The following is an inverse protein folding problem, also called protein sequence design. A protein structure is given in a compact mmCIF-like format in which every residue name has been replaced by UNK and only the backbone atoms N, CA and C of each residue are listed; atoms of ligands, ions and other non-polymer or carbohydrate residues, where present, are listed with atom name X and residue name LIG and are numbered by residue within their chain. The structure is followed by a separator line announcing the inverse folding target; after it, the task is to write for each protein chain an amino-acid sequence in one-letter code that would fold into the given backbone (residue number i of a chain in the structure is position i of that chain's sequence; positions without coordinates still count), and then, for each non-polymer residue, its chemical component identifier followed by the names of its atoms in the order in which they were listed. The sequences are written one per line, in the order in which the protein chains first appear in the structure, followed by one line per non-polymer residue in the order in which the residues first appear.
data_IF_894846992878
#
_entry.id   IF_894846992878
#
_cell.length_a   1.000
_cell.length_b   1.000
_cell.length_c   1.000
_cell.angle_alpha   90.00
_cell.angle_beta   90.00
_cell.angle_gamma   90.00
#
_symmetry.space_group_name_H-M   'P 1'
#
loop_
_entity.id
_entity.type
_entity.pdbx_description
1 polymer ?
#
# COMPACT_ATOMS: atom_id res chain seq x y z
N UNK A 1 -24.15 -82.53 -6.96
CA UNK A 1 -22.95 -82.10 -7.82
C UNK A 1 -22.05 -81.58 -8.10
N UNK A 2 -20.98 -81.49 -7.57
CA UNK A 2 -19.84 -80.50 -7.50
C UNK A 2 -19.07 -80.60 -8.91
N UNK A 3 -18.26 -79.43 -9.75
CA UNK A 3 -17.49 -78.22 -8.55
C UNK A 3 -17.31 -77.28 -9.58
N UNK A 4 -16.42 -76.09 -9.36
CA UNK A 4 -15.33 -75.73 -8.86
C UNK A 4 -15.29 -73.79 -8.82
N UNK A 5 -14.30 -73.16 -8.18
CA UNK A 5 -14.10 -72.14 -9.22
C UNK A 5 -13.21 -71.46 -7.46
N UNK A 6 -12.02 -71.43 -7.01
CA UNK A 6 -11.21 -70.97 -6.72
C UNK A 6 -10.45 -69.72 -7.43
N UNK A 7 -9.72 -68.68 -6.47
CA UNK A 7 -9.35 -68.21 -5.09
C UNK A 7 -8.24 -67.22 -5.40
N UNK A 8 -8.29 -66.37 -4.21
CA UNK A 8 -7.17 -65.62 -3.41
C UNK A 8 -5.90 -64.60 -4.47
N UNK A 9 -5.97 -64.10 -3.67
CA UNK A 9 -4.69 -62.54 -3.98
C UNK A 9 -3.04 -63.13 -4.11
N UNK A 10 -1.94 -61.91 -4.05
CA UNK A 10 -1.73 -61.11 -5.24
C UNK A 10 -0.27 -61.75 -5.64
N UNK A 11 -0.06 -61.06 -6.95
CA UNK A 11 1.29 -61.40 -7.55
C UNK A 11 2.72 -60.14 -6.91
N UNK A 12 3.76 -60.31 -6.81
CA UNK A 12 4.91 -59.38 -6.14
C UNK A 12 5.72 -58.65 -7.13
N UNK A 13 6.13 -57.55 -6.94
CA UNK A 13 7.32 -56.59 -7.48
C UNK A 13 8.12 -57.44 -8.45
N UNK A 14 8.48 -56.76 -9.56
CA UNK A 14 10.03 -57.07 -10.52
C UNK A 14 10.71 -55.90 -9.71
N UNK A 15 12.09 -55.67 -9.94
CA UNK A 15 12.93 -54.85 -9.99
C UNK A 15 13.95 -55.38 -11.28
N UNK A 16 14.32 -54.57 -12.02
CA UNK A 16 15.24 -54.81 -13.25
C UNK A 16 15.96 -53.90 -12.85
N UNK A 17 17.41 -53.98 -12.80
CA UNK A 17 18.95 -53.39 -13.55
C UNK A 17 18.74 -53.49 -14.97
N UNK A 18 20.02 -52.28 -15.52
CA UNK A 18 20.21 -52.35 -16.40
C UNK A 18 21.30 -51.22 -16.49
N UNK A 19 22.23 -51.12 -16.44
CA UNK A 19 23.58 -50.70 -17.10
C UNK A 19 23.87 -49.34 -17.46
N UNK A 20 24.14 -47.69 -16.75
CA UNK A 20 25.49 -47.25 -16.86
C UNK A 20 25.32 -46.59 -17.92
N UNK A 21 25.86 -45.12 -17.88
CA UNK A 21 26.88 -44.35 -18.58
C UNK A 21 27.31 -43.05 -17.88
N UNK A 22 28.50 -43.12 -17.46
CA UNK A 22 29.12 -41.94 -16.80
C UNK A 22 28.96 -40.55 -17.36
N UNK A 23 28.05 -39.21 -16.63
CA UNK A 23 28.53 -37.83 -17.05
C UNK A 23 28.06 -37.57 -15.71
N UNK A 24 29.53 -36.34 -15.00
CA UNK A 24 29.10 -35.60 -14.04
C UNK A 24 29.20 -34.48 -14.41
N UNK A 25 27.52 -34.16 -14.48
CA UNK A 25 27.35 -32.46 -14.47
C UNK A 25 26.37 -32.39 -12.86
N UNK A 26 27.08 -30.81 -12.50
CA UNK A 26 26.73 -30.72 -11.54
C UNK A 26 24.97 -30.03 -11.32
N UNK A 27 24.13 -30.84 -11.69
CA UNK A 27 22.12 -30.40 -11.54
C UNK A 27 21.76 -30.11 -10.53
N UNK A 28 22.30 -28.60 -9.86
CA UNK A 28 21.18 -27.99 -8.76
C UNK A 28 20.05 -28.45 -8.82
N UNK A 29 19.67 -29.44 -7.97
CA UNK A 29 18.36 -29.74 -8.19
C UNK A 29 17.19 -29.09 -7.36
N UNK A 30 16.80 -28.29 -8.46
CA UNK A 30 16.20 -26.79 -7.72
C UNK A 30 14.76 -27.64 -8.52
N UNK A 31 14.03 -29.22 -7.32
CA UNK A 31 13.06 -29.90 -7.43
C UNK A 31 11.47 -29.08 -6.44
N UNK A 32 11.39 -28.41 -6.73
CA UNK A 32 10.36 -28.18 -6.35
C UNK A 32 9.29 -27.04 -7.07
N UNK A 33 7.93 -27.69 -7.71
CA UNK A 33 6.74 -27.63 -7.92
C UNK A 33 6.79 -26.79 -9.26
N UNK A 34 7.10 -27.98 -10.33
CA UNK A 34 6.35 -27.75 -11.80
C UNK A 34 5.81 -28.83 -12.21
N UNK A 35 5.08 -29.69 -11.75
CA UNK A 35 4.13 -30.51 -12.12
C UNK A 35 2.35 -29.74 -12.32
N UNK A 36 1.77 -30.13 -13.15
CA UNK A 36 0.44 -29.27 -13.39
C UNK A 36 -0.16 -28.41 -13.26
N UNK A 37 0.46 -27.48 -14.01
CA UNK A 37 0.00 -25.80 -14.16
C UNK A 37 -1.15 -26.16 -15.50
N UNK A 38 -1.95 -26.12 -15.28
CA UNK A 38 -3.48 -26.40 -16.37
C UNK A 38 -3.56 -24.83 -16.79
N UNK A 39 -3.43 -24.60 -17.95
CA UNK A 39 -2.85 -23.23 -19.02
C UNK A 39 -4.28 -22.70 -18.78
N UNK A 40 -5.83 -22.90 -18.04
CA UNK A 40 -7.03 -22.16 -17.40
C UNK A 40 -6.31 -21.23 -16.55
N UNK A 41 -5.38 -21.67 -15.79
CA UNK A 41 -5.09 -20.87 -14.77
C UNK A 41 -3.97 -19.92 -14.50
N UNK A 42 -3.50 -19.75 -15.76
CA UNK A 42 -2.66 -18.48 -16.08
C UNK A 42 -3.53 -17.02 -15.79
N UNK A 43 -4.91 -16.93 -16.36
CA UNK A 43 -5.44 -15.49 -15.62
C UNK A 43 -6.60 -15.74 -14.66
N UNK A 44 -5.80 -16.79 -13.44
CA UNK A 44 -6.44 -16.22 -12.19
C UNK A 44 -5.66 -16.20 -11.19
N UNK A 45 -5.80 -14.98 -10.64
CA UNK A 45 -5.09 -14.41 -9.76
C UNK A 45 -5.51 -14.83 -8.33
N UNK A 46 -4.63 -15.31 -7.98
CA UNK A 46 -4.89 -16.57 -6.75
C UNK A 46 -5.53 -15.45 -5.81
N UNK A 47 -6.09 -16.10 -5.09
CA UNK A 47 -7.07 -15.43 -4.28
C UNK A 47 -6.58 -15.15 -3.08
N UNK A 48 -5.99 -16.09 -2.65
CA UNK A 48 -5.16 -16.20 -1.12
C UNK A 48 -3.83 -15.19 -1.04
N UNK A 49 -4.10 -14.61 0.29
CA UNK A 49 -3.12 -13.54 0.30
C UNK A 49 -1.93 -13.58 0.42
N UNK A 50 -0.76 -12.72 0.56
CA UNK A 50 0.57 -12.94 0.48
C UNK A 50 0.90 -13.47 1.61
N UNK A 51 1.80 -14.43 2.31
CA UNK A 51 2.94 -14.35 3.44
C UNK A 51 3.07 -13.25 3.98
N UNK A 52 2.48 -12.40 4.95
CA UNK A 52 2.89 -11.25 5.54
C UNK A 52 3.34 -11.99 7.42
N UNK A 53 4.41 -11.52 7.84
CA UNK A 53 5.26 -11.80 9.10
C UNK A 53 3.89 -11.15 9.90
N UNK A 54 3.16 -10.31 9.80
CA UNK A 54 1.80 -10.04 11.01
C UNK A 54 1.02 -10.69 11.03
N UNK A 55 0.52 -11.30 9.72
CA UNK A 55 -0.66 -12.15 9.63
C UNK A 55 -0.71 -13.68 10.14
N UNK A 56 0.77 -14.17 10.22
CA UNK A 56 0.68 -15.49 10.34
C UNK A 56 0.79 -15.45 12.50
N UNK A 57 1.21 -13.84 12.77
CA UNK A 57 1.46 -13.43 14.31
C UNK A 57 -0.36 -13.38 15.02
N UNK A 58 -0.84 -12.51 14.52
CA UNK A 58 -2.07 -11.85 14.61
C UNK A 58 -3.23 -12.07 13.56
N UNK A 59 -4.63 -13.05 13.87
CA UNK A 59 -5.82 -13.45 13.56
C UNK A 59 -6.23 -11.82 13.00
N UNK A 60 -7.11 -11.72 11.80
CA UNK A 60 -7.99 -10.62 11.48
C UNK A 60 -8.97 -10.18 12.34
N UNK A 61 -8.40 -8.56 12.88
CA UNK A 61 -9.74 -8.14 13.10
C UNK A 61 -10.87 -7.26 12.69
N UNK A 62 -11.55 -7.36 12.44
CA UNK A 62 -12.44 -6.38 11.58
C UNK A 62 -12.51 -5.17 12.16
N UNK A 63 -12.70 -5.14 13.70
CA UNK A 63 -13.00 -3.48 14.30
C UNK A 63 -12.24 -2.82 14.09
N UNK A 64 -10.39 -3.25 13.76
CA UNK A 64 -9.03 -2.68 13.05
C UNK A 64 -9.56 -1.61 12.13
N UNK A 65 -10.08 -1.95 11.20
CA UNK A 65 -10.26 -1.38 10.00
C UNK A 65 -11.05 -0.05 10.21
N UNK A 66 -12.39 -0.35 10.86
CA UNK A 66 -13.09 0.68 11.39
C UNK A 66 -12.49 1.99 12.26
N UNK A 67 -11.47 1.09 13.12
CA UNK A 67 -10.78 2.11 14.58
C UNK A 67 -9.74 3.39 13.31
N UNK A 68 -8.99 1.89 12.07
CA UNK A 68 -8.15 3.14 11.64
C UNK A 68 -8.50 4.08 10.72
N UNK A 69 -9.82 3.97 10.31
CA UNK A 69 -10.37 4.95 9.40
C UNK A 69 -10.54 6.45 10.52
N UNK A 70 -11.17 6.25 11.41
CA UNK A 70 -11.41 7.30 12.73
C UNK A 70 -10.06 7.91 13.47
N UNK A 71 -8.81 7.00 12.92
CA UNK A 71 -7.87 7.82 12.92
C UNK A 71 -7.12 8.71 12.16
N UNK A 72 -7.54 8.51 11.01
CA UNK A 72 -7.12 8.90 9.66
C UNK A 72 -8.21 10.18 9.34
N UNK A 73 -9.14 9.71 9.62
CA UNK A 73 -10.43 11.64 10.20
C UNK A 73 -9.58 12.20 11.19
N UNK A 74 -9.19 11.82 12.53
CA UNK A 74 -8.79 12.69 13.68
C UNK A 74 -7.48 13.31 13.29
N UNK A 75 -6.94 12.72 12.66
CA UNK A 75 -5.46 13.49 12.18
C UNK A 75 -5.24 14.37 11.35
N UNK A 76 -6.39 14.13 9.98
CA UNK A 76 -6.94 15.18 9.19
C UNK A 76 -7.49 16.06 9.52
N UNK A 77 -8.65 16.24 10.02
CA UNK A 77 -8.82 17.03 11.37
C UNK A 77 -8.28 17.68 11.80
N UNK A 78 -7.35 17.03 12.81
CA UNK A 78 -6.15 18.23 13.43
C UNK A 78 -5.12 18.61 12.91
N UNK A 79 -4.86 18.70 11.49
CA UNK A 79 -4.63 19.36 10.44
C UNK A 79 -5.34 20.29 9.78
N UNK A 80 -6.56 19.93 9.69
CA UNK A 80 -7.54 21.02 8.61
C UNK A 80 -7.17 22.33 10.23
N UNK A 81 -7.57 21.92 11.28
CA UNK A 81 -7.75 22.88 12.36
C UNK A 81 -6.12 23.72 12.58
N UNK A 82 -5.20 22.92 12.32
CA UNK A 82 -3.75 23.71 12.40
C UNK A 82 -4.06 24.74 10.75
N UNK A 83 -4.65 24.37 9.94
CA UNK A 83 -4.38 25.12 8.64
C UNK A 83 -5.42 26.34 9.01
N UNK A 84 -6.82 25.92 9.44
CA UNK A 84 -7.72 27.16 10.12
C UNK A 84 -6.68 28.28 10.57
N UNK A 85 -6.13 27.98 11.59
CA UNK A 85 -5.58 28.94 12.94
C UNK A 85 -4.11 29.46 12.30
N UNK A 86 -3.56 29.07 11.29
CA UNK A 86 -2.11 29.35 10.44
C UNK A 86 -1.84 30.44 10.01
N UNK A 87 -1.40 31.24 10.43
CA UNK A 87 -1.21 32.70 9.59
C UNK A 87 -1.00 32.95 7.96
N UNK A 88 -0.03 31.74 7.59
CA UNK A 88 0.20 31.21 6.27
C UNK A 88 -0.55 30.47 5.09
N UNK A 89 -1.88 30.39 5.90
CA UNK A 89 -2.91 29.25 5.71
C UNK A 89 -2.89 28.59 4.41
N UNK A 90 -2.60 29.67 3.15
CA UNK A 90 -3.21 29.24 1.75
C UNK A 90 -1.48 28.66 0.99
N UNK A 91 -0.42 29.29 1.97
CA UNK A 91 0.79 28.54 1.29
C UNK A 91 1.44 27.25 2.25
N UNK A 92 0.60 26.60 3.56
CA UNK A 92 0.75 25.32 4.17
C UNK A 92 -0.05 24.58 3.72
N UNK A 93 -1.42 24.67 3.29
CA UNK A 93 -2.62 24.16 1.84
C UNK A 93 -1.87 23.46 0.86
N UNK A 94 -1.03 24.53 -0.01
CA UNK A 94 -0.78 24.40 -1.29
C UNK A 94 0.11 23.12 -1.17
N UNK A 95 1.79 23.88 -0.47
CA UNK A 95 2.53 22.35 0.42
C UNK A 95 2.14 21.20 0.20
N UNK A 96 1.44 21.20 1.16
CA UNK A 96 0.54 19.99 1.63
C UNK A 96 0.25 19.25 0.21
N UNK A 97 -1.38 20.38 -0.73
CA UNK A 97 -1.72 19.77 -1.82
C UNK A 97 -0.66 19.05 -2.62
N UNK A 98 0.13 19.74 -3.03
CA UNK A 98 1.79 19.20 -4.02
C UNK A 98 2.14 18.01 -3.56
N UNK A 99 2.94 17.93 -1.98
CA UNK A 99 3.25 16.95 -1.43
C UNK A 99 2.01 15.57 -1.46
N UNK A 100 0.85 16.09 -1.47
CA UNK A 100 -0.26 14.76 -1.48
C UNK A 100 -0.21 14.14 -2.92
N UNK A 101 -0.37 15.38 -3.80
CA UNK A 101 -0.82 14.87 -5.24
C UNK A 101 0.66 14.39 -5.90
N UNK A 102 1.69 14.43 -5.23
CA UNK A 102 2.95 13.69 -5.59
C UNK A 102 3.26 12.37 -4.95
N UNK A 103 2.52 12.12 -4.19
CA UNK A 103 2.41 10.59 -3.34
C UNK A 103 0.76 9.55 -4.00
N UNK A 104 0.06 10.64 -4.41
CA UNK A 104 -0.90 9.81 -5.03
C UNK A 104 -0.28 9.58 -6.19
N UNK A 105 0.35 10.84 -7.37
CA UNK A 105 1.05 10.06 -8.34
C UNK A 105 1.58 8.54 -8.74
N UNK A 106 2.44 8.68 -7.28
CA UNK A 106 3.40 7.81 -6.92
C UNK A 106 2.09 6.60 -6.82
N UNK A 107 1.32 6.97 -5.95
CA UNK A 107 0.33 5.41 -6.15
C UNK A 107 -0.50 5.10 -7.35
N UNK A 108 -0.63 5.38 -8.06
CA UNK A 108 -1.32 5.47 -9.32
C UNK A 108 -0.64 4.94 -10.24
N UNK A 109 0.66 5.49 -10.62
CA UNK A 109 1.92 4.46 -11.13
C UNK A 109 2.15 2.97 -10.54
N UNK A 110 2.44 3.05 -9.51
CA UNK A 110 2.35 1.84 -8.61
C UNK A 110 1.35 1.06 -9.06
N UNK A 111 -0.30 1.37 -9.12
CA UNK A 111 -1.40 0.58 -8.75
C UNK A 111 -1.65 -0.34 -10.79
N UNK A 112 -0.87 1.08 -11.61
CA UNK A 112 -0.72 0.32 -12.83
C UNK A 112 0.59 -0.23 -13.40
N UNK A 113 1.36 -0.20 -12.98
CA UNK A 113 2.73 -1.54 -12.70
C UNK A 113 2.35 -2.73 -11.89
N UNK A 114 1.67 -3.01 -10.36
CA UNK A 114 1.68 -3.78 -9.76
C UNK A 114 0.01 -4.16 -9.05
N UNK A 115 -0.70 -4.87 -9.22
CA UNK A 115 -1.59 -5.35 -8.74
C UNK A 115 -1.72 -6.55 -7.44
N UNK A 116 -1.68 -6.06 -6.46
CA UNK A 116 -1.81 -7.26 -5.49
C UNK A 116 -3.04 -7.85 -5.03
N UNK A 117 -3.20 -9.22 -4.92
CA UNK A 117 -4.30 -9.56 -4.16
C UNK A 117 -4.89 -8.83 -2.75
N UNK A 118 -5.53 -8.91 -2.56
CA UNK A 118 -6.21 -8.49 -1.12
C UNK A 118 -5.80 -9.71 0.09
N UNK A 119 -5.75 -8.81 1.24
CA UNK A 119 -4.80 -9.73 2.56
C UNK A 119 -5.89 -10.49 3.58
N UNK A 120 -7.15 -10.20 3.31
CA UNK A 120 -8.32 -11.02 3.50
C UNK A 120 -8.30 -12.19 3.67
N UNK A 121 -8.88 -12.87 5.14
CA UNK A 121 -9.64 -14.61 5.23
C UNK A 121 -10.38 -14.81 3.83
N UNK A 122 -11.32 -14.06 3.98
CA UNK A 122 -12.45 -14.34 3.12
C UNK A 122 -12.89 -13.25 1.41
N UNK A 123 -12.02 -13.30 0.84
CA UNK A 123 -11.63 -12.81 -0.73
C UNK A 123 -12.89 -12.60 -1.17
N UNK A 124 -14.18 -13.60 -1.58
CA UNK A 124 -15.13 -13.58 -1.98
C UNK A 124 -16.26 -13.06 -1.47
N UNK A 125 -16.07 -12.88 -0.42
CA UNK A 125 -17.26 -11.96 0.36
C UNK A 125 -16.77 -10.69 0.69
N UNK A 126 -15.88 -10.11 0.99
CA UNK A 126 -15.58 -8.60 0.77
C UNK A 126 -15.54 -7.69 -0.74
N UNK A 127 -15.01 -8.48 -1.49
CA UNK A 127 -14.55 -8.24 -3.15
C UNK A 127 -15.98 -7.84 -3.68
N UNK A 128 -15.85 -7.29 -3.88
CA UNK A 128 -17.09 -6.76 -5.46
C UNK A 128 -16.32 -7.66 -6.59
N UNK A 129 -17.50 -8.26 -7.64
CA UNK A 129 -17.31 -8.93 -8.64
C UNK A 129 -16.63 -8.15 -9.45
N UNK A 130 -15.72 -8.42 -10.74
CA UNK A 130 -15.46 -7.58 -11.47
C UNK A 130 -16.01 -7.40 -12.85
N UNK A 131 -16.15 -6.89 -12.96
CA UNK A 131 -16.98 -5.90 -14.54
C UNK A 131 -16.23 -5.34 -15.13
N UNK A 132 -16.84 -5.81 -16.30
CA UNK A 132 -16.34 -4.92 -18.10
C UNK A 132 -16.48 -3.86 -17.82
N UNK A 133 -14.90 -2.94 -18.03
CA UNK A 133 -14.77 -1.48 -17.89
C UNK A 133 -14.96 -0.39 -18.82
N UNK A 134 -16.63 0.00 -18.65
CA UNK A 134 -17.45 0.91 -19.01
C UNK A 134 -17.39 1.73 -18.80
N UNK A 135 -17.15 3.21 -19.77
CA UNK A 135 -17.58 4.90 -18.71
C UNK A 135 -18.39 4.97 -18.00
N UNK A 136 -19.38 4.83 -18.07
CA UNK A 136 -20.62 4.17 -17.10
C UNK A 136 -20.37 4.22 -15.60
N UNK A 137 -19.73 3.25 -15.96
CA UNK A 137 -19.18 2.16 -14.65
C UNK A 137 -18.23 2.84 -13.96
N UNK A 138 -17.33 3.20 -14.86
CA UNK A 138 -15.86 4.16 -14.02
C UNK A 138 -16.14 5.08 -13.37
N UNK A 139 -17.36 5.99 -14.26
CA UNK A 139 -17.80 7.65 -13.68
C UNK A 139 -18.16 6.89 -12.32
N UNK A 140 -19.05 5.99 -12.72
CA UNK A 140 -20.17 5.71 -10.95
C UNK A 140 -19.56 5.57 -9.98
N UNK A 141 -18.15 4.73 -10.56
CA UNK A 141 -16.97 4.10 -9.20
C UNK A 141 -16.34 5.19 -8.53
N UNK A 142 -15.71 6.49 -9.25
CA UNK A 142 -15.37 7.83 -8.93
C UNK A 142 -16.62 8.84 -8.42
N UNK A 143 -17.90 8.74 -9.05
CA UNK A 143 -18.64 9.57 -8.18
C UNK A 143 -19.10 8.82 -6.44
N UNK A 144 -19.18 7.34 -6.92
CA UNK A 144 -19.23 6.33 -5.48
C UNK A 144 -18.42 6.87 -4.48
N UNK A 145 -16.91 6.78 -4.44
CA UNK A 145 -15.85 6.74 -3.80
C UNK A 145 -15.51 8.51 -3.60
N UNK A 146 -15.69 9.44 -3.98
CA UNK A 146 -15.49 11.03 -3.97
C UNK A 146 -17.17 11.41 -2.75
N UNK A 147 -17.92 10.72 -2.96
CA UNK A 147 -19.13 10.46 -1.89
C UNK A 147 -18.97 10.10 -0.59
N UNK A 148 -18.33 9.32 -0.56
CA UNK A 148 -17.70 8.97 0.44
C UNK A 148 -16.37 9.04 0.98
N UNK A 149 -15.90 10.30 0.68
CA UNK A 149 -14.91 10.89 1.19
C UNK A 149 -13.44 10.12 1.92
N UNK A 150 -13.72 8.95 1.69
CA UNK A 150 -12.24 7.84 1.85
C UNK A 150 -12.80 6.77 2.54
N UNK A 151 -14.07 6.99 3.00
CA UNK A 151 -14.41 6.13 3.92
C UNK A 151 -14.45 4.47 3.38
N UNK A 152 -14.44 3.46 4.14
CA UNK A 152 -14.46 2.18 3.63
C UNK A 152 -15.27 1.65 3.49
N UNK A 153 -15.67 0.42 2.64
CA UNK A 153 -17.06 0.32 2.73
C UNK A 153 -17.01 -1.00 3.20
N UNK A 154 -18.19 -1.64 4.17
CA UNK A 154 -18.43 -3.07 5.35
C UNK A 154 -18.42 -4.34 3.86
N UNK A 155 -18.83 -3.77 2.93
CA UNK A 155 -19.88 -5.33 2.38
C UNK A 155 -19.58 -5.30 0.88
N UNK A 156 -19.16 -4.60 -0.35
CA UNK A 156 -18.20 -4.76 -1.51
C UNK A 156 -17.35 -3.78 -1.88
N UNK A 157 -16.26 -4.34 -1.07
CA UNK A 157 -14.88 -3.39 -1.71
C UNK A 157 -14.53 -3.18 -2.94
N UNK A 158 -14.09 -2.34 -4.02
CA UNK A 158 -13.49 -2.73 -4.53
C UNK A 158 -11.60 -3.14 -4.79
N UNK A 159 -11.36 -4.74 -4.65
CA UNK A 159 -10.62 -5.28 -4.57
C UNK A 159 -9.75 -5.37 -5.78
N UNK A 160 -8.14 -5.32 -5.22
CA UNK A 160 -7.49 -4.78 -6.56
C UNK A 160 -6.03 -3.33 -5.98
N UNK A 161 -6.65 -2.65 -5.27
CA UNK A 161 -6.08 -1.32 -4.97
C UNK A 161 -5.77 -1.37 -3.54
N UNK A 162 -4.75 -2.25 -3.29
CA UNK A 162 -4.33 -3.02 -2.33
C UNK A 162 -2.64 -2.16 -2.02
N UNK A 163 -2.03 -2.29 -3.18
CA UNK A 163 -0.72 -1.84 -3.31
C UNK A 163 -0.74 -0.04 -2.61
N UNK A 164 -0.04 0.12 -1.81
CA UNK A 164 0.93 1.50 -1.22
C UNK A 164 -0.58 2.42 -0.88
N UNK A 165 -0.81 2.31 0.80
CA UNK A 165 -2.08 2.45 1.33
C UNK A 165 -2.19 3.98 1.57
N UNK A 166 -3.61 4.32 1.06
CA UNK A 166 -4.23 5.90 0.98
C UNK A 166 -4.51 6.53 1.80
N UNK A 167 -5.01 5.59 3.18
CA UNK A 167 -4.77 6.22 4.42
C UNK A 167 -4.07 6.72 5.08
N UNK A 168 -2.77 5.74 4.97
CA UNK A 168 -1.33 5.96 5.73
C UNK A 168 -0.93 6.92 5.10
N UNK A 169 -1.03 7.36 3.32
CA UNK A 169 -0.21 8.20 2.96
C UNK A 169 -0.93 9.32 3.65
N UNK A 170 -2.29 9.82 3.62
CA UNK A 170 -3.23 10.84 3.97
C UNK A 170 -3.01 11.49 5.71
N UNK A 171 -2.58 10.27 6.38
CA UNK A 171 -2.69 10.41 7.85
C UNK A 171 -1.14 10.51 8.18
N UNK A 172 0.02 10.27 7.57
CA UNK A 172 1.33 9.89 7.76
C UNK A 172 1.86 11.63 7.39
N UNK A 173 1.36 12.03 6.15
CA UNK A 173 1.66 13.40 5.41
C UNK A 173 1.16 14.53 6.31
N UNK A 174 -0.39 14.29 7.31
CA UNK A 174 -1.25 15.16 7.94
C UNK A 174 -0.02 15.50 8.89
N UNK A 175 0.09 14.11 10.29
CA UNK A 175 0.66 14.06 11.23
C UNK A 175 2.47 14.70 10.73
N UNK A 176 3.19 14.49 9.87
CA UNK A 176 4.73 14.82 9.67
C UNK A 176 4.38 16.81 9.20
N UNK A 177 3.22 17.53 8.87
CA UNK A 177 2.65 18.75 8.53
C UNK A 177 2.28 19.12 10.08
N UNK A 178 1.87 18.50 10.54
CA UNK A 178 1.45 18.98 12.29
C UNK A 178 2.91 18.92 12.60
N UNK A 179 3.70 18.26 12.77
CA UNK A 179 4.96 18.32 13.59
C UNK A 179 6.02 19.40 13.28
N UNK A 180 5.66 19.91 11.52
CA UNK A 180 6.86 21.02 10.96
C UNK A 180 5.85 21.91 11.57
N UNK A 181 4.66 22.51 11.17
CA UNK A 181 4.40 24.01 10.90
C UNK A 181 3.69 24.23 12.69
N UNK A 182 3.67 23.30 13.35
CA UNK A 182 2.82 23.68 14.72
C UNK A 182 4.61 24.19 15.77
N UNK A 183 4.09 25.41 16.00
CA UNK A 183 5.20 25.80 17.15
C UNK A 183 5.73 25.13 18.52
N UNK A 184 7.01 24.74 18.71
CA UNK A 184 7.51 24.10 19.53
C UNK A 184 7.05 24.39 20.82
N UNK A 185 5.93 25.14 21.22
CA UNK A 185 5.27 25.78 22.59
C UNK A 185 4.28 24.35 22.66
N UNK A 186 3.59 24.04 21.40
CA UNK A 186 2.35 23.05 21.44
C UNK A 186 3.05 21.65 20.99
N UNK A 187 4.35 21.09 21.63
CA UNK A 187 4.94 19.88 21.47
C UNK A 187 3.53 18.94 21.73
N UNK A 188 2.94 19.17 23.16
CA UNK A 188 2.29 17.56 23.16
C UNK A 188 1.20 17.39 21.82
N UNK A 189 0.84 18.25 21.69
CA UNK A 189 -0.33 18.28 20.11
C UNK A 189 0.33 17.44 19.07
N UNK A 190 1.97 17.69 18.31
CA UNK A 190 2.53 17.07 18.28
C UNK A 190 2.98 15.47 18.16
N UNK A 191 3.05 15.18 19.53
CA UNK A 191 3.31 14.03 20.08
C UNK A 191 1.84 13.06 19.58
N UNK A 192 0.80 13.85 20.40
CA UNK A 192 -0.71 13.29 20.15
C UNK A 192 -1.20 12.90 18.56
N UNK A 193 -1.13 14.19 17.88
CA UNK A 193 -1.11 13.39 16.12
C UNK A 193 -0.38 12.47 15.78
N UNK A 194 1.13 12.51 16.26
CA UNK A 194 2.02 11.02 15.48
C UNK A 194 1.36 9.85 16.38
N UNK A 195 0.98 9.68 17.44
CA UNK A 195 0.81 8.42 18.15
C UNK A 195 -0.56 7.84 17.60
N UNK A 196 -1.75 9.17 17.58
CA UNK A 196 -2.82 8.75 16.57
C UNK A 196 -2.59 7.76 14.80
N UNK A 197 -1.81 8.65 14.10
CA UNK A 197 -0.62 8.40 12.83
C UNK A 197 -0.27 6.49 13.15
N UNK A 198 0.73 6.51 14.69
CA UNK A 198 1.16 5.56 14.44
C UNK A 198 0.06 4.16 15.00
N UNK A 199 -0.91 4.28 15.79
CA UNK A 199 -2.19 3.52 16.05
C UNK A 199 -2.97 2.82 14.82
N UNK A 200 -3.10 4.31 14.07
CA UNK A 200 -3.77 4.24 12.80
C UNK A 200 -3.48 2.79 11.73
N UNK A 201 -1.50 3.34 11.61
CA UNK A 201 -0.97 2.31 10.96
C UNK A 201 -1.07 1.00 11.50
N UNK A 202 -0.85 0.59 12.61
CA UNK A 202 -0.87 -0.70 13.71
C UNK A 202 -2.28 -1.25 12.82
N UNK A 203 -3.33 -0.55 13.37
CA UNK A 203 -5.04 -0.95 12.55
C UNK A 203 -5.21 -1.48 11.62
N UNK A 204 -4.12 -0.84 10.41
CA UNK A 204 -4.51 -0.90 9.13
C UNK A 204 -3.93 -2.72 8.76
N UNK A 205 -2.72 -2.54 9.65
CA UNK A 205 -1.81 -4.31 9.78
C UNK A 205 -3.03 -4.91 10.23
N UNK A 206 -3.00 -5.23 11.20
CA UNK A 206 -4.33 -5.75 12.25
C UNK A 206 -5.32 -6.42 11.38
N UNK A 207 -6.17 -5.35 10.58
CA UNK A 207 -7.36 -5.69 10.35
C UNK A 207 -7.24 -6.85 8.51
N UNK A 208 -5.89 -6.29 8.25
CA UNK A 208 -4.87 -7.33 6.59
C UNK A 208 -5.81 -6.54 5.51
N UNK A 209 -6.32 -4.75 5.45
CA UNK A 209 -6.69 -4.32 4.48
C UNK A 209 -5.32 -3.80 3.82
N UNK A 210 -4.33 -3.68 4.12
CA UNK A 210 -2.91 -3.52 3.62
C UNK A 210 -1.81 -4.48 4.31
N UNK A 211 -0.70 -4.73 3.96
CA UNK A 211 0.07 -5.60 3.71
C UNK A 211 1.32 -4.80 4.64
N UNK A 212 2.19 -5.44 5.60
CA UNK A 212 2.79 -4.80 6.37
C UNK A 212 3.84 -3.98 5.51
N UNK A 213 4.29 -4.42 4.00
CA UNK A 213 5.23 -3.78 3.16
C UNK A 213 4.77 -2.75 2.66
N UNK A 214 3.20 -2.64 2.52
CA UNK A 214 2.30 -1.32 1.77
C UNK A 214 2.50 0.02 3.17
N UNK A 215 2.31 -0.53 3.68
CA UNK A 215 2.30 0.72 5.20
C UNK A 215 3.99 0.97 4.95
N UNK A 216 4.73 -0.02 5.07
CA UNK A 216 6.35 0.78 5.72
C UNK A 216 6.81 1.53 4.11
N UNK A 217 6.16 1.27 2.97
CA UNK A 217 6.63 1.57 1.65
C UNK A 217 5.79 3.19 2.08
N UNK A 218 5.08 3.54 2.69
CA UNK A 218 3.87 4.73 2.25
C UNK A 218 4.24 5.21 3.09
N UNK A 219 4.79 4.72 4.46
CA UNK A 219 5.76 5.61 5.64
C UNK A 219 6.94 6.42 5.52
N UNK A 220 7.59 5.24 4.46
CA UNK A 220 8.90 5.76 3.81
C UNK A 220 9.07 7.16 2.89
N UNK A 221 7.71 6.58 1.72
CA UNK A 221 7.68 7.82 0.75
C UNK A 221 7.21 9.17 1.36
N UNK A 222 5.98 8.59 2.02
CA UNK A 222 5.73 10.03 2.61
C UNK A 222 6.96 10.81 3.28
N UNK A 223 7.92 9.84 4.26
CA UNK A 223 9.24 10.77 5.01
C UNK A 223 9.79 11.54 4.09
N UNK A 224 10.15 10.67 2.95
CA UNK A 224 11.18 11.07 1.56
C UNK A 224 10.53 12.45 1.08
N UNK A 225 9.31 11.90 0.58
CA UNK A 225 8.66 13.26 -0.26
C UNK A 225 8.53 14.37 0.67
N UNK A 226 8.40 14.73 1.67
CA UNK A 226 7.94 15.57 2.57
C UNK A 226 8.91 16.81 3.00
N UNK A 227 10.31 15.66 3.58
CA UNK A 227 11.89 16.13 3.54
C UNK A 227 12.43 16.42 2.69
N UNK A 228 12.55 15.92 1.31
CA UNK A 228 12.97 16.17 0.21
C UNK A 228 12.08 17.76 -0.26
N UNK A 229 10.82 18.09 0.08
CA UNK A 229 10.86 19.59 -0.65
C UNK A 229 11.00 19.70 0.31
N UNK A 230 10.66 20.30 1.40
CA UNK A 230 10.93 21.18 2.94
C UNK A 230 12.86 21.28 2.79
N UNK A 231 13.31 20.63 2.51
CA UNK A 231 14.85 20.58 2.42
C UNK A 231 15.06 21.51 1.01
N UNK A 232 14.57 21.46 0.39
CA UNK A 232 14.62 21.89 -0.67
C UNK A 232 14.15 23.51 -1.19
N UNK A 233 12.95 23.58 -0.10
CA UNK A 233 12.32 25.28 0.15
C UNK A 233 13.68 25.49 1.13
N UNK A 234 14.38 24.65 1.94
CA UNK A 234 15.50 25.66 3.28
C UNK A 234 16.55 25.48 2.38
N UNK A 235 16.72 25.59 0.95
CA UNK A 235 18.27 26.11 0.26
C UNK A 235 18.01 27.48 -0.42
N UNK A 236 18.55 28.79 0.56
CA UNK A 236 18.21 30.13 0.74
C UNK A 236 18.75 30.93 -0.73
N UNK A 237 19.14 30.25 -1.55
CA UNK A 237 19.63 30.40 -3.04
C UNK A 237 18.98 30.01 -4.19
N UNK A 238 18.56 30.65 -5.16
CA UNK A 238 17.54 30.45 -5.98
C UNK A 238 19.26 29.74 -7.03
N UNK A 239 19.68 30.28 -7.14
CA UNK A 239 21.19 30.13 -8.03
C UNK A 239 21.63 28.86 -7.14
N UNK A 240 21.55 28.24 -6.26
CA UNK A 240 21.90 27.18 -5.19
C UNK A 240 20.92 26.12 -5.80
N UNK A 241 20.17 26.59 -5.42
CA UNK A 241 18.74 25.36 -5.45
C UNK A 241 18.79 24.50 -7.02
N UNK A 242 18.94 25.45 -8.05
CA UNK A 242 19.18 25.00 -9.43
C UNK A 242 20.69 24.43 -9.67
N UNK A 243 21.78 24.64 -8.85
CA UNK A 243 23.07 23.85 -8.61
C UNK A 243 22.76 22.62 -8.06
N UNK A 244 21.94 22.30 -7.31
CA UNK A 244 21.83 21.11 -6.27
C UNK A 244 20.91 19.97 -7.14
N UNK A 245 21.42 18.83 -6.70
CA UNK A 245 21.23 17.43 -7.40
C UNK A 245 20.22 17.03 -7.06
N UNK A 246 19.49 17.79 -6.29
CA UNK A 246 17.68 17.95 -6.00
C UNK A 246 17.02 18.39 -7.31
N UNK A 247 17.56 19.60 -8.08
CA UNK A 247 17.08 19.98 -9.14
C UNK A 247 16.68 19.26 -10.56
N UNK A 248 17.26 17.68 -10.20
CA UNK A 248 17.23 16.45 -10.95
C UNK A 248 15.95 15.87 -10.74
N UNK A 249 15.03 16.19 -9.73
CA UNK A 249 13.44 15.62 -9.79
C UNK A 249 12.69 16.12 -10.07
N UNK A 250 11.95 15.72 -11.19
CA UNK A 250 10.72 16.22 -12.08
C UNK A 250 9.68 17.07 -10.80
N UNK A 251 9.29 16.71 -9.61
CA UNK A 251 8.50 17.23 -8.62
C UNK A 251 9.01 18.74 -8.21
N UNK A 252 10.51 18.26 -7.78
CA UNK A 252 11.08 19.31 -7.67
C UNK A 252 11.23 21.05 -8.08
N UNK A 253 11.21 20.73 -9.95
CA UNK A 253 11.31 21.86 -10.67
C UNK A 253 9.94 22.45 -10.82
N UNK A 254 8.89 21.96 -10.45
CA UNK A 254 7.23 22.19 -9.83
C UNK A 254 7.46 22.84 -8.87
N UNK A 255 7.94 22.32 -7.63
CA UNK A 255 8.23 22.79 -6.34
C UNK A 255 9.14 24.24 -6.72
N UNK A 256 9.44 24.50 -7.43
CA UNK A 256 10.68 25.84 -7.66
C UNK A 256 9.60 27.25 -8.36
N UNK A 257 8.61 26.45 -9.13
CA UNK A 257 7.56 27.47 -9.37
C UNK A 257 6.44 27.43 -8.65
N UNK A 258 6.43 26.78 -7.68
CA UNK A 258 5.33 26.64 -6.60
C UNK A 258 5.69 27.60 -6.12
N UNK A 259 6.96 27.81 -5.24
CA UNK A 259 7.40 28.71 -4.58
C UNK A 259 7.90 30.14 -4.69
N UNK A 260 8.00 30.12 -6.17
CA UNK A 260 8.46 31.51 -6.73
C UNK A 260 8.52 32.72 -5.93
N UNK A 261 6.88 32.81 -6.01
CA UNK A 261 6.31 34.22 -4.92
C UNK A 261 6.30 34.32 -3.68
N UNK A 262 6.70 33.81 -3.02
CA UNK A 262 6.84 33.31 -1.54
C UNK A 262 8.51 33.74 -1.41
N UNK A 263 8.00 34.94 -0.18
CA UNK A 263 10.21 35.45 0.85
C UNK A 263 10.26 33.91 1.48
N UNK A 264 11.59 33.94 1.34
CA UNK A 264 11.97 32.87 2.38
C UNK A 264 12.06 33.35 3.90
N UNK A 265 10.69 32.05 4.44
CA UNK A 265 11.11 32.58 5.55
C UNK A 265 9.59 31.78 6.50
N UNK A 266 9.64 30.31 6.16
CA UNK A 266 8.74 29.46 7.28
C UNK A 266 7.23 29.25 6.40
#
# INVERSE_FOLDING_TARGET
MEPAGSGAFPATQKFSNGYGSTGWHPSFSRRYWLSDVDESQIISISRQPLPDIVFSLIPEQEWASTLGDYMVMATLTSFCLLLVFHQSRAIVARRFLFIGATLYAFRSVTLIITQLPPGYQNNAMRCRDQVNITLSVFLSRVVEQAIRAGFQEKTKMLCGDMLFSGHTLTMVTSALCIAYYLPAKWRLLQWVSNFFAAVGMSCMIISRTHYTIDIFIAYLLSNFVFRTYHAFCEVDIFMERRKSVLYGLWMLRIAEWLEDDIVPGK
#
